data_IF_287325384401
#
_entry.id   IF_287325384401
#
_cell.length_a   1.000
_cell.length_b   1.000
_cell.length_c   1.000
_cell.angle_alpha   90.00
_cell.angle_beta   90.00
_cell.angle_gamma   90.00
#
_symmetry.space_group_name_H-M   'P 1'
#
loop_
_entity.id
_entity.type
_entity.pdbx_description
1 polymer ?
#
# COMPACT_ATOMS: atom_id res chain seq x y z
N UNK A 1 17.51 -14.59 21.55
CA UNK A 1 16.86 -14.74 20.58
C UNK A 1 16.17 -13.64 20.08
N UNK A 2 16.03 -12.94 18.86
CA UNK A 2 15.57 -11.85 18.68
C UNK A 2 14.26 -11.89 19.02
N UNK A 3 13.71 -10.81 19.69
CA UNK A 3 12.15 -10.73 20.18
C UNK A 3 11.06 -10.54 18.63
N UNK A 4 10.30 -11.85 18.45
CA UNK A 4 9.90 -11.79 16.83
C UNK A 4 8.60 -10.66 16.76
N UNK A 5 8.58 -9.65 18.07
CA UNK A 5 7.96 -8.88 18.00
C UNK A 5 8.41 -7.77 17.15
N UNK A 6 9.71 -7.30 17.68
CA UNK A 6 10.81 -6.36 17.13
C UNK A 6 10.95 -6.53 15.83
N UNK A 7 11.08 -8.16 15.39
CA UNK A 7 11.69 -8.43 14.09
C UNK A 7 10.08 -8.03 12.75
N UNK A 8 9.14 -8.07 13.75
CA UNK A 8 7.65 -7.71 12.79
C UNK A 8 7.64 -6.59 12.65
N UNK A 9 7.99 -5.81 13.68
CA UNK A 9 7.75 -3.75 13.84
C UNK A 9 8.95 -3.97 12.74
N UNK A 10 10.25 -3.92 12.78
CA UNK A 10 10.97 -3.43 11.72
C UNK A 10 10.63 -3.78 9.83
N UNK A 11 10.51 -5.05 10.09
CA UNK A 11 9.88 -5.87 8.84
C UNK A 11 8.62 -5.18 8.09
N UNK A 12 7.78 -5.05 9.23
CA UNK A 12 6.16 -4.15 8.62
C UNK A 12 7.06 -2.60 8.29
N UNK A 13 7.44 -2.22 9.62
CA UNK A 13 7.75 -0.40 8.95
C UNK A 13 8.38 -0.23 7.66
N UNK A 14 9.22 -1.07 7.37
CA UNK A 14 10.38 -0.84 6.23
C UNK A 14 9.16 -1.46 5.16
N UNK A 15 8.42 -2.29 4.83
CA UNK A 15 7.35 -2.94 3.83
C UNK A 15 6.58 -2.09 3.69
N UNK A 16 5.65 -1.22 4.77
CA UNK A 16 4.78 -0.19 4.54
C UNK A 16 4.95 1.26 4.08
N UNK A 17 6.84 1.41 4.23
CA UNK A 17 7.29 3.18 4.07
C UNK A 17 7.50 2.86 2.56
N UNK A 18 8.15 1.51 2.07
CA UNK A 18 8.05 1.40 0.47
C UNK A 18 6.78 1.17 -0.45
N UNK A 19 5.99 1.14 -0.23
CA UNK A 19 4.32 0.94 -0.39
C UNK A 19 4.38 2.14 -0.37
N UNK A 20 4.27 3.15 0.33
CA UNK A 20 3.51 3.93 0.31
C UNK A 20 4.69 4.91 -0.37
N UNK A 21 5.69 5.18 -0.69
CA UNK A 21 6.40 5.97 -1.86
C UNK A 21 6.25 5.46 -3.58
N UNK A 22 5.71 4.07 -3.38
CA UNK A 22 5.63 3.84 -4.46
C UNK A 22 3.92 4.05 -5.17
N UNK A 23 2.78 3.64 -4.11
CA UNK A 23 1.79 4.58 -4.35
C UNK A 23 1.94 6.23 -4.70
N UNK A 24 2.83 7.06 -3.82
CA UNK A 24 2.88 8.09 -4.24
C UNK A 24 3.75 8.65 -5.75
N UNK A 25 4.54 7.69 -6.07
CA UNK A 25 4.86 7.53 -7.75
C UNK A 25 4.15 6.80 -8.58
N UNK A 26 3.18 6.39 -8.03
CA UNK A 26 1.70 5.79 -8.87
C UNK A 26 1.06 6.91 -9.58
N UNK A 27 0.97 8.16 -7.89
CA UNK A 27 0.03 9.56 -8.37
C UNK A 27 0.58 10.19 -9.32
N UNK A 28 1.67 10.18 -9.14
CA UNK A 28 2.94 10.99 -9.62
C UNK A 28 2.19 11.48 -11.64
N UNK A 29 2.02 9.36 -12.04
CA UNK A 29 1.33 9.23 -13.53
C UNK A 29 0.15 10.02 -13.68
N UNK A 30 -0.69 10.65 -12.56
CA UNK A 30 -1.63 11.45 -12.87
C UNK A 30 -1.37 12.94 -13.89
N UNK A 31 -0.06 13.21 -13.83
CA UNK A 31 0.09 14.29 -15.04
C UNK A 31 0.17 14.26 -16.34
N UNK A 32 -1.25 14.68 -16.62
CA UNK A 32 -1.20 14.67 -18.37
C UNK A 32 -1.00 15.24 -18.82
N UNK A 33 0.41 16.19 -19.05
CA UNK A 33 1.13 16.89 -19.22
C UNK A 33 1.87 16.16 -20.23
N UNK A 34 3.04 14.91 -19.08
CA UNK A 34 3.94 14.09 -19.26
C UNK A 34 3.26 12.87 -19.56
N UNK A 35 1.92 12.37 -19.46
CA UNK A 35 1.30 11.25 -19.60
C UNK A 35 0.55 11.16 -20.54
N UNK A 36 0.08 9.98 -21.38
CA UNK A 36 -1.31 10.15 -21.98
C UNK A 36 -1.91 8.43 -21.24
N UNK A 37 -2.94 8.39 -21.08
CA UNK A 37 -3.91 7.34 -20.47
C UNK A 37 -4.85 7.74 -20.52
N UNK A 38 -6.01 6.49 -20.34
CA UNK A 38 -7.45 6.53 -20.77
C UNK A 38 -8.00 6.57 -18.65
N UNK A 39 -9.66 6.08 -18.76
CA UNK A 39 -10.10 6.25 -17.46
C UNK A 39 -10.02 4.27 -16.91
N UNK A 40 -9.65 3.72 -18.59
CA UNK A 40 -9.61 2.15 -18.16
C UNK A 40 -8.41 1.91 -17.61
N UNK A 41 -7.25 2.76 -17.97
CA UNK A 41 -5.73 1.99 -17.60
C UNK A 41 -5.63 2.47 -15.52
N UNK A 42 -6.49 4.19 -15.82
CA UNK A 42 -6.29 4.77 -14.47
C UNK A 42 -7.32 3.34 -13.34
N UNK A 43 -8.34 2.96 -14.31
CA UNK A 43 -9.19 2.29 -13.17
C UNK A 43 -8.61 0.58 -12.78
N UNK A 44 -8.10 0.03 -14.00
CA UNK A 44 -7.19 -1.21 -13.84
C UNK A 44 -5.70 -0.69 -12.68
N UNK A 45 -5.19 0.16 -12.92
CA UNK A 45 -4.31 0.38 -12.01
C UNK A 45 -4.43 0.13 -10.53
N UNK A 46 -5.78 1.16 -10.48
CA UNK A 46 -6.33 0.78 -8.70
C UNK A 46 -7.18 -0.08 -8.10
N UNK A 47 -7.71 -1.02 -9.19
CA UNK A 47 -8.23 -2.31 -8.80
C UNK A 47 -6.71 -3.32 -8.79
N UNK A 48 -5.75 -3.29 -9.13
CA UNK A 48 -5.31 -4.52 -8.83
C UNK A 48 -4.57 -3.68 -7.65
N UNK A 49 -4.18 -3.01 -7.39
CA UNK A 49 -4.24 -2.44 -6.06
C UNK A 49 -5.00 -2.99 -4.76
N UNK A 50 -6.32 -2.60 -4.64
CA UNK A 50 -6.89 -3.00 -4.10
C UNK A 50 -7.59 -4.09 -4.09
N UNK A 51 -7.22 -4.80 -4.89
CA UNK A 51 -7.27 -6.41 -4.89
C UNK A 51 -6.06 -7.32 -3.80
N UNK A 52 -4.89 -6.69 -4.40
CA UNK A 52 -3.49 -7.26 -3.23
C UNK A 52 -3.79 -6.58 -1.94
N UNK A 53 -4.27 -5.22 -1.80
CA UNK A 53 -4.63 -4.47 0.01
C UNK A 53 -5.54 -5.94 0.48
N UNK A 54 -6.56 -6.55 -0.44
CA UNK A 54 -7.77 -7.23 0.42
C UNK A 54 -7.02 -8.60 0.55
N UNK A 55 -6.69 -9.08 -0.34
CA UNK A 55 -5.26 -10.51 -0.43
C UNK A 55 -4.71 -10.22 0.93
N UNK A 56 -3.73 -9.28 1.35
CA UNK A 56 -3.21 -9.58 2.66
C UNK A 56 -3.86 -8.95 3.51
N UNK A 57 -4.80 -8.02 3.60
CA UNK A 57 -5.74 -7.83 4.86
C UNK A 57 -6.40 -8.98 5.59
N UNK A 58 -6.85 -10.11 4.34
CA UNK A 58 -7.87 -11.68 4.35
C UNK A 58 -6.89 -12.30 5.44
N UNK A 59 -5.07 -12.53 4.94
CA UNK A 59 -3.93 -13.26 5.84
C UNK A 59 -3.63 -12.82 7.10
N UNK A 60 -4.39 -11.93 7.42
CA UNK A 60 -4.58 -11.66 9.33
C UNK A 60 -5.97 -11.53 9.99
N UNK A 61 -6.65 -11.99 9.11
CA UNK A 61 -8.02 -12.61 9.61
C UNK A 61 -9.03 -11.28 10.10
N UNK A 62 -9.79 -10.80 9.19
CA UNK A 62 -10.45 -9.55 9.71
C UNK A 62 -10.89 -9.15 10.90
N UNK A 63 -10.74 -8.21 10.97
CA UNK A 63 -10.46 -7.13 12.24
C UNK A 63 -10.32 -5.68 12.32
N UNK A 64 -11.39 -5.10 11.40
CA UNK A 64 -11.82 -3.77 11.47
C UNK A 64 -11.19 -3.07 12.16
N UNK A 65 -10.25 -1.58 11.91
CA UNK A 65 -10.22 -0.39 13.00
C UNK A 65 -9.37 0.27 12.21
N UNK A 66 -9.96 1.34 11.15
CA UNK A 66 -9.61 2.45 10.03
C UNK A 66 -8.26 3.88 11.00
N UNK A 67 -7.46 3.85 10.91
CA UNK A 67 -6.52 5.16 11.73
C UNK A 67 -5.98 5.63 10.61
N UNK A 68 -6.24 6.95 10.00
CA UNK A 68 -5.18 7.74 9.36
C UNK A 68 -4.13 8.57 9.63
N UNK A 69 -3.38 8.03 9.91
CA UNK A 69 -1.67 8.57 10.62
C UNK A 69 -0.60 7.92 10.08
N UNK A 70 0.54 8.07 10.18
CA UNK A 70 1.89 7.98 9.75
C UNK A 70 2.09 6.18 10.25
N UNK A 71 1.71 5.25 9.77
CA UNK A 71 1.83 3.91 10.50
C UNK A 71 3.49 3.84 10.89
N UNK A 72 3.14 3.56 12.36
CA UNK A 72 3.94 3.04 13.06
C UNK A 72 3.35 1.78 14.71
N UNK A 73 4.34 0.73 14.33
CA UNK A 73 3.67 -0.10 15.32
C UNK A 73 4.88 -0.30 16.16
#
# INVERSE_FOLDING_TARGET
MKDKRESFVRLAEGRVNRALKDIRLIGNLSNRSAYSYSDEDVKKIFRALQRELELARSRFGDGESSGSGDFKL
#
